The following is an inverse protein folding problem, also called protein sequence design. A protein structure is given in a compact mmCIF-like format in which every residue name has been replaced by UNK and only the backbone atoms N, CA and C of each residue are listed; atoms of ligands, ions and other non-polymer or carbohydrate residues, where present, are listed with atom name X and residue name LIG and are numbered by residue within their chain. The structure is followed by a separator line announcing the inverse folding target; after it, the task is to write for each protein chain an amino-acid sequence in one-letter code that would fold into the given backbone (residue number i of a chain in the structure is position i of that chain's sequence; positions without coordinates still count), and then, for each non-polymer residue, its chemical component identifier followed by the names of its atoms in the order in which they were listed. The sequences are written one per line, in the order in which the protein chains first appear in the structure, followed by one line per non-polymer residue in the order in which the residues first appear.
data_IF_188307120049
#
_entry.id   IF_188307120049
#
_cell.length_a   1.000
_cell.length_b   1.000
_cell.length_c   1.000
_cell.angle_alpha   90.00
_cell.angle_beta   90.00
_cell.angle_gamma   90.00
#
_symmetry.space_group_name_H-M   'P 1'
#
loop_
_entity.id
_entity.type
_entity.pdbx_description
1 polymer ?
#
# COMPACT_ATOMS: atom_id res chain seq x y z
N UNK A 1 -1.28 3.76 40.29
CA UNK A 1 -0.65 2.81 39.28
C UNK A 1 -2.27 2.32 38.43
N UNK A 2 -3.10 3.24 37.46
CA UNK A 2 -3.73 2.31 37.24
C UNK A 2 -3.15 1.70 35.98
N UNK A 3 -3.86 0.08 36.22
CA UNK A 3 -3.32 -0.62 35.43
C UNK A 3 -4.32 -0.38 34.21
N UNK A 4 -4.04 0.31 32.53
CA UNK A 4 -4.92 0.42 32.00
C UNK A 4 -4.97 -1.26 31.07
N UNK A 5 -6.27 -1.54 31.51
CA UNK A 5 -7.11 -2.70 31.40
C UNK A 5 -6.09 -3.25 29.69
N UNK A 6 -6.17 -3.98 29.50
CA UNK A 6 -5.45 -5.05 28.22
C UNK A 6 -6.81 -5.06 27.03
N UNK A 7 -5.87 -4.60 25.96
CA UNK A 7 -6.63 -4.43 24.98
C UNK A 7 -6.97 -5.98 24.82
N UNK A 8 -8.20 -6.06 24.43
CA UNK A 8 -9.24 -7.16 24.30
C UNK A 8 -8.76 -7.76 22.92
N UNK A 9 -8.45 -9.05 22.93
CA UNK A 9 -8.24 -9.89 21.22
C UNK A 9 -9.15 -9.22 20.40
N UNK A 10 -10.23 -9.41 20.95
CA UNK A 10 -11.78 -9.28 19.53
C UNK A 10 -11.66 -7.62 19.41
N UNK A 11 -10.96 -6.73 20.04
CA UNK A 11 -10.93 -5.06 19.58
C UNK A 11 -9.55 -5.21 19.05
N UNK A 12 -8.74 -6.03 19.26
CA UNK A 12 -7.31 -6.03 17.88
C UNK A 12 -7.44 -6.58 17.06
N UNK A 13 -8.47 -8.20 16.94
CA UNK A 13 -8.70 -8.04 15.58
C UNK A 13 -10.04 -7.26 14.84
N UNK A 14 -10.83 -6.53 15.48
CA UNK A 14 -11.60 -5.60 14.82
C UNK A 14 -10.66 -4.26 13.99
N UNK A 15 -9.75 -4.15 14.43
CA UNK A 15 -8.55 -2.99 14.22
C UNK A 15 -8.07 -3.78 12.75
N UNK A 16 -7.44 -5.11 12.97
CA UNK A 16 -6.52 -5.53 12.03
C UNK A 16 -7.89 -5.84 10.61
N UNK A 17 -8.81 -6.13 10.65
CA UNK A 17 -9.70 -5.90 9.83
C UNK A 17 -9.90 -4.78 9.35
N UNK A 18 -10.49 -3.98 9.79
CA UNK A 18 -10.57 -2.65 9.65
C UNK A 18 -9.22 -1.82 8.95
N UNK A 19 -8.53 -2.24 9.27
CA UNK A 19 -7.15 -1.49 8.77
C UNK A 19 -7.32 -2.26 7.57
N UNK A 20 -7.10 -4.09 7.16
CA UNK A 20 -7.13 -4.73 5.99
C UNK A 20 -8.20 -4.13 4.67
N UNK A 21 -9.54 -3.87 5.42
CA UNK A 21 -10.25 -3.41 4.49
C UNK A 21 -10.14 -1.94 3.91
N UNK A 22 -9.47 -1.19 5.06
CA UNK A 22 -9.33 0.59 4.46
C UNK A 22 -8.28 0.17 3.20
N UNK A 23 -6.97 -0.41 3.65
CA UNK A 23 -5.86 -0.44 2.46
C UNK A 23 -6.49 -1.44 1.39
N UNK A 24 -7.45 -2.29 1.40
CA UNK A 24 -7.83 -2.92 0.12
C UNK A 24 -8.33 -2.37 -1.08
N UNK A 25 -8.98 -1.39 -0.52
CA UNK A 25 -9.76 -0.62 -1.39
C UNK A 25 -8.90 0.20 -2.13
N UNK A 26 -7.86 0.58 -2.23
CA UNK A 26 -6.64 0.95 -2.88
C UNK A 26 -6.23 -0.24 -4.01
N UNK A 27 -6.58 -0.75 -3.86
CA UNK A 27 -5.73 -1.55 -4.92
C UNK A 27 -6.94 -2.83 -5.96
N UNK A 28 -8.36 -2.59 -4.99
CA UNK A 28 -9.09 -2.71 -6.03
C UNK A 28 -9.34 -2.95 -7.83
N UNK A 29 -8.93 -1.96 -7.95
CA UNK A 29 -8.89 -1.28 -9.16
C UNK A 29 -7.73 -2.00 -10.27
N UNK A 30 -6.64 -2.52 -9.51
CA UNK A 30 -5.74 -2.88 -10.29
C UNK A 30 -6.18 -4.27 -11.45
N UNK A 31 -6.90 -5.08 -10.83
CA UNK A 31 -7.59 -6.77 -11.74
C UNK A 31 -8.67 -6.42 -12.60
N UNK A 32 -8.91 -4.84 -12.92
CA UNK A 32 -10.54 -4.15 -13.34
C UNK A 32 -10.01 -2.92 -14.30
N UNK A 33 -8.78 -2.87 -14.27
CA UNK A 33 -8.44 -1.61 -15.68
C UNK A 33 -9.22 -1.81 -16.87
N UNK A 34 -8.48 -3.34 -17.48
CA UNK A 34 -9.26 -3.75 -18.52
C UNK A 34 -10.76 -3.35 -19.03
N UNK A 35 -11.78 -3.36 -17.43
CA UNK A 35 -13.18 -3.32 -17.95
C UNK A 35 -13.64 -1.76 -17.45
N UNK A 36 -12.91 -1.01 -16.47
CA UNK A 36 -12.98 0.30 -16.77
C UNK A 36 -12.68 0.97 -17.92
N UNK A 37 -10.94 1.04 -18.20
CA UNK A 37 -10.98 1.00 -20.08
C UNK A 37 -12.22 0.51 -20.57
N UNK A 38 -12.61 -0.35 -20.74
CA UNK A 38 -13.65 -0.32 -21.94
C UNK A 38 -15.20 0.60 -21.56
N UNK A 39 -15.22 0.82 -20.57
CA UNK A 39 -16.86 1.12 -20.29
C UNK A 39 -16.56 2.05 -19.75
N UNK A 40 -15.74 3.20 -19.39
CA UNK A 40 -15.51 4.82 -19.47
C UNK A 40 -14.88 5.02 -20.80
N UNK A 41 -14.06 4.22 -21.69
CA UNK A 41 -13.77 4.82 -22.95
C UNK A 41 -12.27 4.81 -22.83
N UNK A 42 -11.51 4.90 -21.83
CA UNK A 42 -10.03 5.34 -21.29
C UNK A 42 -8.79 4.29 -22.37
N UNK A 43 -8.26 5.03 -23.00
CA UNK A 43 -7.12 4.30 -23.74
C UNK A 43 -6.23 3.26 -22.61
N UNK A 44 -6.19 2.12 -23.13
CA UNK A 44 -5.37 1.55 -22.51
C UNK A 44 -4.29 2.07 -22.16
N UNK A 45 -3.45 2.71 -22.44
CA UNK A 45 -2.15 3.52 -22.43
C UNK A 45 -2.34 4.63 -21.60
N UNK A 46 -3.45 4.86 -21.09
CA UNK A 46 -3.42 5.93 -20.14
C UNK A 46 -4.45 5.78 -18.96
N UNK A 47 -4.72 4.17 -19.00
CA UNK A 47 -5.94 3.28 -17.81
C UNK A 47 -5.17 3.92 -16.48
N UNK A 48 -3.72 3.50 -16.67
CA UNK A 48 -3.04 3.77 -15.47
C UNK A 48 -2.99 4.51 -14.48
N UNK A 49 -3.64 5.67 -15.08
CA UNK A 49 -3.80 6.81 -14.62
C UNK A 49 -5.25 7.18 -13.03
N UNK A 50 -6.02 5.83 -12.92
CA UNK A 50 -6.74 5.49 -12.09
C UNK A 50 -5.59 5.12 -11.00
N UNK A 51 -4.82 4.29 -11.39
CA UNK A 51 -4.17 4.31 -10.02
C UNK A 51 -3.07 5.27 -9.57
N UNK A 52 -2.77 6.21 -10.32
CA UNK A 52 -2.05 7.07 -10.34
C UNK A 52 -2.39 8.06 -9.14
N UNK A 53 -3.40 9.07 -9.68
CA UNK A 53 -4.51 9.43 -8.85
C UNK A 53 -4.73 8.54 -7.57
N UNK A 54 -5.32 7.45 -7.75
CA UNK A 54 -5.26 6.94 -6.21
C UNK A 54 -4.14 7.23 -5.40
N UNK A 55 -3.07 6.91 -5.80
CA UNK A 55 -1.58 6.89 -5.39
C UNK A 55 -1.21 8.19 -4.68
N UNK A 56 -1.48 9.33 -5.88
CA UNK A 56 -1.05 10.97 -5.27
C UNK A 56 -1.83 10.92 -4.48
N UNK A 57 -3.20 11.02 -4.44
CA UNK A 57 -4.10 11.32 -3.38
C UNK A 57 -3.96 10.49 -1.59
N UNK A 58 -3.29 9.41 -2.03
CA UNK A 58 -2.75 8.49 -0.79
C UNK A 58 -1.92 9.23 0.19
N UNK A 59 -0.83 8.83 -0.90
CA UNK A 59 0.51 10.36 -0.67
C UNK A 59 -0.22 11.72 0.28
N UNK A 60 -0.67 12.43 -0.38
CA UNK A 60 -1.47 13.85 0.12
C UNK A 60 -2.13 13.10 1.60
N UNK A 61 -2.97 12.51 1.43
CA UNK A 61 -3.56 11.88 2.80
C UNK A 61 -2.62 11.58 4.29
N UNK A 62 -1.66 10.87 3.59
CA UNK A 62 -0.20 10.46 4.68
C UNK A 62 0.35 12.14 5.47
N UNK A 63 0.49 12.60 3.80
CA UNK A 63 0.73 14.95 4.46
C UNK A 63 0.00 15.44 5.22
N UNK A 64 -1.38 15.18 4.50
CA UNK A 64 -2.18 15.88 5.62
C UNK A 64 -3.11 15.48 6.68
N UNK A 65 -4.03 14.45 6.23
CA UNK A 65 -4.50 13.66 7.17
C UNK A 65 -4.32 13.04 8.55
N UNK A 66 -2.95 12.71 8.13
CA UNK A 66 -2.02 11.79 9.43
C UNK A 66 -1.62 12.48 10.72
N UNK A 67 -1.39 13.79 10.41
CA UNK A 67 -0.73 14.46 11.62
C UNK A 67 -2.02 14.74 12.06
N UNK A 68 -3.48 15.16 11.62
CA UNK A 68 -4.88 15.75 12.35
C UNK A 68 -4.72 14.51 13.70
N UNK A 69 -4.53 13.36 13.67
CA UNK A 69 -4.43 11.95 14.49
C UNK A 69 -4.24 12.70 15.54
N UNK A 70 -2.78 13.88 15.75
CA UNK A 70 -2.08 14.70 17.17
C UNK A 70 -2.79 15.46 17.30
N UNK A 71 -3.90 16.56 16.55
CA UNK A 71 -4.52 16.99 16.51
C UNK A 71 -6.00 17.11 17.48
N UNK A 72 -6.59 16.25 16.62
CA UNK A 72 -7.93 15.64 16.35
C UNK A 72 -8.33 14.61 17.77
N UNK A 73 -9.66 14.59 17.82
CA UNK A 73 -9.85 13.14 18.93
C UNK A 73 -10.01 11.89 17.85
N UNK A 74 -8.85 11.28 18.05
CA UNK A 74 -9.01 10.04 17.33
C UNK A 74 -9.82 9.22 17.12
N UNK A 75 -11.01 8.67 18.00
CA UNK A 75 -11.90 8.44 17.56
C UNK A 75 -12.57 8.85 16.77
N UNK A 76 -13.02 10.44 16.93
CA UNK A 76 -14.00 11.19 15.55
C UNK A 76 -13.73 11.01 14.24
N UNK A 77 -11.91 11.17 14.36
CA UNK A 77 -11.43 11.37 13.24
C UNK A 77 -11.12 9.87 12.54
N UNK A 78 -10.61 8.95 13.01
CA UNK A 78 -11.17 7.43 12.60
C UNK A 78 -12.84 7.53 12.36
N UNK A 79 -13.88 7.56 12.63
CA UNK A 79 -15.02 7.48 12.77
C UNK A 79 -15.39 8.45 11.11
N UNK A 80 -15.10 9.74 10.98
CA UNK A 80 -15.51 10.43 9.90
C UNK A 80 -14.49 10.08 8.79
N UNK A 81 -13.69 9.71 8.90
CA UNK A 81 -12.32 9.29 7.75
C UNK A 81 -12.95 8.08 7.08
N UNK A 82 -13.68 6.84 7.45
CA UNK A 82 -14.22 5.55 7.72
C UNK A 82 -15.75 6.26 6.73
N UNK A 83 -16.24 6.84 7.48
CA UNK A 83 -17.79 7.29 7.05
C UNK A 83 -17.36 8.17 5.35
N UNK A 84 -16.54 9.05 5.24
CA UNK A 84 -16.11 9.47 3.84
C UNK A 84 -15.65 8.88 3.01
N UNK A 85 -14.92 7.78 3.31
CA UNK A 85 -14.21 6.35 2.56
C UNK A 85 -15.70 5.26 2.20
N UNK A 86 -16.34 5.31 3.00
CA UNK A 86 -18.12 4.87 2.39
C UNK A 86 -18.54 5.42 1.42
N UNK A 87 -18.62 6.79 1.55
CA UNK A 87 -18.87 7.75 0.50
C UNK A 87 -17.95 7.50 -0.52
N UNK A 88 -16.86 7.68 -0.69
CA UNK A 88 -16.02 7.88 -1.91
C UNK A 88 -16.29 6.22 -2.44
N UNK A 89 -16.73 5.26 -1.81
CA UNK A 89 -16.46 3.68 -2.32
C UNK A 89 -17.81 3.98 -3.16
N UNK A 90 -19.07 4.32 -2.41
CA UNK A 90 -20.08 4.69 -3.14
C UNK A 90 -19.87 5.63 -4.55
N UNK A 91 -19.46 6.55 -4.54
CA UNK A 91 -19.56 7.23 -5.84
C UNK A 91 -18.51 6.31 -6.70
N UNK A 92 -17.24 6.16 -6.29
CA UNK A 92 -16.90 4.65 -7.49
C UNK A 92 -17.73 3.71 -7.67
N UNK A 93 -18.57 2.93 -7.25
CA UNK A 93 -19.38 2.51 -7.41
C UNK A 93 -20.79 2.81 -8.35
N UNK A 94 -21.14 4.01 -7.90
CA UNK A 94 -21.97 4.24 -8.71
C UNK A 94 -21.65 5.19 -10.34
N UNK A 95 -20.13 5.32 -10.01
CA UNK A 95 -19.64 6.29 -11.39
C UNK A 95 -20.53 5.70 -12.60
N UNK A 96 -21.00 6.89 -13.53
CA UNK A 96 -21.79 6.96 -14.65
C UNK A 96 -20.54 7.50 -15.80
N UNK A 97 -19.48 8.28 -15.37
CA UNK A 97 -18.86 8.99 -16.01
C UNK A 97 -17.26 8.99 -15.62
N UNK A 98 -16.14 9.05 -16.57
CA UNK A 98 -14.52 9.23 -16.68
C UNK A 98 -14.44 9.90 -15.00
N UNK A 99 -15.47 11.26 -14.90
CA UNK A 99 -14.47 12.56 -13.94
C UNK A 99 -15.08 12.23 -12.39
N UNK A 100 -16.47 10.99 -12.46
CA UNK A 100 -17.16 10.68 -11.47
C UNK A 100 -16.22 9.77 -10.86
N UNK A 101 -15.81 8.78 -11.31
CA UNK A 101 -14.31 7.59 -11.20
C UNK A 101 -13.01 8.73 -10.80
N UNK A 102 -12.28 9.15 -11.28
CA UNK A 102 -11.57 9.57 -11.01
C UNK A 102 -11.45 10.59 -9.72
N UNK A 103 -12.63 11.40 -9.34
CA UNK A 103 -12.82 12.01 -8.12
C UNK A 103 -12.80 11.02 -7.58
N UNK A 104 -13.67 9.83 -7.04
CA UNK A 104 -14.23 8.45 -6.30
C UNK A 104 -12.64 8.48 -5.99
N UNK A 105 -11.79 7.62 -7.09
CA UNK A 105 -10.69 7.23 -6.71
C UNK A 105 -9.33 8.03 -5.78
N UNK A 106 -9.63 9.12 -6.02
CA UNK A 106 -9.02 10.43 -5.74
C UNK A 106 -9.57 10.40 -4.23
N UNK A 107 -10.66 10.17 -3.90
CA UNK A 107 -11.35 10.23 -2.47
C UNK A 107 -10.64 8.75 -1.87
N UNK A 108 -10.79 7.62 -2.83
CA UNK A 108 -10.23 6.46 -1.88
C UNK A 108 -8.63 6.52 -1.46
N UNK A 109 -8.00 7.05 -2.45
CA UNK A 109 -6.64 7.46 -2.02
C UNK A 109 -6.48 8.29 -0.68
N UNK A 110 -7.22 9.34 -0.71
CA UNK A 110 -6.85 10.04 0.35
C UNK A 110 -7.31 9.65 1.67
N UNK A 111 -8.44 9.18 1.99
CA UNK A 111 -9.16 8.48 2.91
C UNK A 111 -8.66 7.37 3.59
N UNK A 112 -7.44 6.31 2.55
CA UNK A 112 -7.30 4.92 2.73
C UNK A 112 -6.10 5.42 3.87
N UNK A 113 -5.50 6.47 4.37
CA UNK A 113 -4.24 6.63 5.34
C UNK A 113 -5.28 6.78 6.80
N UNK A 114 -6.82 6.39 6.36
CA UNK A 114 -7.18 5.65 8.35
C UNK A 114 -6.85 4.63 8.81
N UNK A 115 -6.06 3.91 7.73
CA UNK A 115 -5.10 2.68 8.01
C UNK A 115 -4.00 3.23 9.16
N UNK A 116 -3.20 4.13 8.78
CA UNK A 116 -2.19 4.96 9.57
C UNK A 116 -3.11 5.33 11.08
N UNK A 117 -4.23 6.04 10.96
CA UNK A 117 -4.66 6.75 12.06
C UNK A 117 -5.40 5.58 13.12
N UNK A 118 -5.93 4.57 12.56
CA UNK A 118 -6.08 3.00 13.29
C UNK A 118 -4.99 2.30 14.02
N UNK A 119 -3.93 2.32 13.40
CA UNK A 119 -2.79 1.50 13.62
C UNK A 119 -2.20 2.39 15.33
N UNK A 120 -2.06 4.48 15.00
CA UNK A 120 -1.43 5.30 15.66
C UNK A 120 -2.56 4.95 17.09
N UNK A 121 -3.78 4.77 17.02
CA UNK A 121 -4.74 4.40 18.08
C UNK A 121 -4.62 3.37 18.58
N UNK A 122 -4.44 2.23 17.98
CA UNK A 122 -3.86 0.54 18.23
C UNK A 122 -2.70 0.76 19.12
N UNK A 123 -1.64 1.58 19.20
CA UNK A 123 -0.95 1.62 19.95
C UNK A 123 -0.99 2.52 20.85
N UNK A 124 -1.63 3.06 20.87
CA UNK A 124 -1.98 4.26 21.99
C UNK A 124 -2.99 3.51 23.32
N UNK A 125 -3.67 2.71 22.98
CA UNK A 125 -4.67 1.63 24.02
C UNK A 125 -4.16 1.02 24.34
N UNK A 126 -2.69 0.29 23.88
CA UNK A 126 -1.80 -1.22 24.05
C UNK A 126 -1.25 -0.36 25.64
N UNK A 127 -1.60 -1.97 26.66
CA UNK A 127 -0.46 -1.52 27.26
C UNK A 127 1.36 -1.47 26.91
N UNK A 128 2.48 -0.91 27.68
CA UNK A 128 3.68 -0.84 27.14
C UNK A 128 4.16 -2.12 27.57
N UNK A 129 3.74 -3.34 27.93
CA UNK A 129 4.37 -4.92 27.45
C UNK A 129 2.98 -5.39 26.00
N UNK A 130 2.06 -5.09 25.91
CA UNK A 130 1.74 -5.53 24.63
C UNK A 130 1.34 -4.34 23.74
N UNK A 131 2.30 -3.45 23.46
CA UNK A 131 2.28 -2.37 22.49
C UNK A 131 2.58 -3.27 21.12
N UNK A 132 3.75 -3.71 20.75
CA UNK A 132 4.59 -4.18 20.22
C UNK A 132 3.17 -5.56 19.06
N UNK A 133 2.72 -6.47 20.28
CA UNK A 133 1.98 -7.69 19.75
C UNK A 133 0.65 -7.10 19.55
N UNK A 134 0.19 -5.87 19.61
CA UNK A 134 -0.57 -5.78 19.10
C UNK A 134 -0.91 -4.43 17.82
N UNK A 135 0.12 -3.74 18.10
CA UNK A 135 0.35 -3.43 16.40
C UNK A 135 0.87 -4.15 15.36
N UNK A 136 1.75 -5.50 15.79
CA UNK A 136 2.17 -5.99 14.62
C UNK A 136 0.72 -7.40 14.31
N UNK A 137 -0.62 -7.35 15.49
CA UNK A 137 -1.77 -8.14 14.36
C UNK A 137 -2.21 -6.67 14.19
N UNK A 138 -2.22 -5.80 14.52
CA UNK A 138 -3.28 -4.94 13.69
C UNK A 138 -2.24 -4.92 11.80
N UNK A 139 -1.13 -4.17 11.96
CA UNK A 139 -0.28 -4.71 10.89
C UNK A 139 -0.63 -5.49 9.70
N UNK A 140 -0.71 -6.88 10.45
CA UNK A 140 -0.74 -7.96 10.10
C UNK A 140 -2.05 -8.10 8.99
N UNK A 141 -3.33 -7.31 9.53
CA UNK A 141 -4.48 -6.82 8.71
C UNK A 141 -4.22 -6.02 7.91
N UNK A 142 -3.04 -5.65 7.95
CA UNK A 142 -2.92 -4.57 6.78
C UNK A 142 -2.57 -5.49 5.29
N UNK A 143 -1.36 -6.27 5.42
CA UNK A 143 -0.87 -7.20 4.70
C UNK A 143 -2.09 -8.26 4.31
N UNK A 144 -2.46 -8.50 4.95
CA UNK A 144 -3.86 -9.72 4.68
C UNK A 144 -4.87 -8.75 3.42
N UNK A 145 -4.79 -7.67 3.71
CA UNK A 145 -6.13 -6.84 3.07
C UNK A 145 -5.42 -6.14 1.91
N UNK A 146 -4.11 -6.03 1.77
CA UNK A 146 -3.29 -5.81 0.52
C UNK A 146 -3.74 -7.23 -0.63
N UNK A 147 -3.05 -8.79 0.06
CA UNK A 147 -3.27 -9.91 -0.37
C UNK A 147 -4.81 -10.33 -1.18
N UNK A 148 -5.39 -10.05 0.05
CA UNK A 148 -6.89 -10.22 -0.12
C UNK A 148 -7.58 -9.52 -1.57
N UNK A 149 -7.22 -8.27 -1.45
CA UNK A 149 -7.69 -7.45 -2.48
C UNK A 149 -8.23 -7.77 -3.89
N UNK A 150 -6.84 -8.11 -4.50
CA UNK A 150 -7.28 -8.52 -5.75
C UNK A 150 -7.95 -9.76 -5.98
N UNK A 151 -8.06 -10.78 -5.31
CA UNK A 151 -8.61 -12.03 -5.32
C UNK A 151 -10.34 -11.10 -4.42
N UNK A 152 -10.41 -10.72 -3.85
CA UNK A 152 -12.18 -10.32 -3.54
C UNK A 152 -12.37 -9.35 -4.92
N UNK A 153 -11.80 -8.73 -5.18
CA UNK A 153 -12.48 -7.59 -7.03
C UNK A 153 -12.28 -8.48 -7.77
N UNK A 154 -11.84 -9.44 -8.19
CA UNK A 154 -11.52 -10.49 -9.23
C UNK A 154 -12.79 -11.06 -9.07
N UNK A 155 -13.18 -11.84 -8.13
CA UNK A 155 -14.41 -12.96 -7.62
C UNK A 155 -15.78 -12.09 -7.52
N UNK A 156 -15.55 -10.70 -7.52
CA UNK A 156 -16.97 -10.16 -7.41
C UNK A 156 -17.47 -9.91 -8.66
N UNK A 157 -16.27 -8.93 -8.68
CA UNK A 157 -16.44 -8.57 -10.52
C UNK A 157 -16.85 -9.70 -11.69
N UNK A 158 -16.52 -10.87 -11.53
CA UNK A 158 -17.07 -12.15 -12.20
C UNK A 158 -18.40 -12.62 -11.90
N UNK A 159 -19.02 -12.27 -10.71
CA UNK A 159 -20.42 -12.68 -10.14
C UNK A 159 -21.33 -12.11 -10.30
N UNK A 160 -20.72 -10.33 -10.15
CA UNK A 160 -21.69 -9.39 -10.62
C UNK A 160 -21.42 -7.64 -10.71
N UNK A 161 -20.35 -8.11 -11.01
CA UNK A 161 -19.52 -7.13 -12.24
C UNK A 161 -19.00 -5.99 -11.25
N UNK A 162 -17.83 -5.33 -11.39
CA UNK A 162 -17.18 -4.39 -11.18
C UNK A 162 -17.36 -3.25 -10.16
N UNK A 163 -18.40 -2.87 -9.89
CA UNK A 163 -19.41 -1.86 -9.46
C UNK A 163 -19.62 -2.17 -8.06
N UNK A 164 -20.34 -3.75 -8.02
CA UNK A 164 -20.54 -4.38 -6.88
C UNK A 164 -19.00 -4.45 -5.82
N UNK A 165 -18.09 -4.21 -6.31
CA UNK A 165 -16.73 -4.70 -5.01
C UNK A 165 -16.63 -3.43 -4.97
N UNK A 166 -17.04 -2.30 -5.14
CA UNK A 166 -17.05 -0.74 -4.27
C UNK A 166 -18.13 -0.94 -3.57
N UNK A 167 -19.08 -1.26 -4.15
CA UNK A 167 -20.43 -0.87 -3.06
C UNK A 167 -20.66 -2.13 -2.44
N UNK A 168 -20.10 -3.04 -2.44
CA UNK A 168 -20.01 -4.12 -1.18
C UNK A 168 -18.71 -3.85 -0.31
N UNK A 169 -17.70 -2.97 -0.54
CA UNK A 169 -17.11 -2.76 0.19
C UNK A 169 -17.32 -1.89 1.25
N UNK A 170 -18.35 -1.20 0.55
CA UNK A 170 -19.12 0.47 0.91
C UNK A 170 -19.79 0.04 2.43
N UNK A 171 -20.60 -0.92 2.26
CA UNK A 171 -21.65 -1.79 3.00
C UNK A 171 -20.60 -2.14 4.12
N UNK A 172 -19.50 -2.91 3.94
CA UNK A 172 -18.57 -3.59 5.21
C UNK A 172 -18.28 -2.70 5.74
N UNK A 173 -17.60 -1.59 4.82
CA UNK A 173 -16.97 -0.42 5.57
C UNK A 173 -18.46 0.40 6.83
N UNK A 174 -19.50 0.37 6.50
CA UNK A 174 -20.31 1.24 7.32
C UNK A 174 -20.64 0.31 8.34
N UNK A 175 -20.45 -1.17 8.07
CA UNK A 175 -20.82 -1.99 9.23
C UNK A 175 -19.60 -1.96 10.35
N UNK A 176 -18.38 -1.56 9.80
CA UNK A 176 -16.78 -1.58 10.80
C UNK A 176 -17.55 -0.33 11.38
N UNK A 177 -18.08 0.58 10.71
CA UNK A 177 -18.40 2.44 11.37
C UNK A 177 -18.99 1.96 12.89
N UNK A 178 -20.23 1.14 12.75
CA UNK A 178 -21.16 0.81 13.41
C UNK A 178 -20.55 0.05 14.70
N UNK A 179 -19.75 -0.87 14.22
CA UNK A 179 -18.62 -1.43 15.12
C UNK A 179 -17.94 -0.45 16.21
N UNK A 180 -17.33 0.07 15.20
CA UNK A 180 -15.80 1.02 15.94
C UNK A 180 -16.92 2.11 17.19
N UNK A 181 -18.23 2.65 16.46
CA UNK A 181 -19.00 3.42 17.64
C UNK A 181 -19.61 3.18 18.93
N UNK A 182 -19.62 1.80 18.75
CA UNK A 182 -19.67 0.73 19.79
C UNK A 182 -18.34 0.72 20.57
N UNK A 183 -17.32 0.16 19.92
CA UNK A 183 -15.79 -0.28 20.77
C UNK A 183 -15.32 0.67 20.85
N UNK A 184 -14.77 1.87 20.43
CA UNK A 184 -14.29 2.86 20.63
C UNK A 184 -14.37 3.47 22.01
N UNK A 185 -13.37 3.77 22.61
CA UNK A 185 -13.99 4.65 23.98
C UNK A 185 -13.78 5.95 23.99
N UNK A 186 -14.34 6.96 24.22
CA UNK A 186 -14.55 8.37 24.30
C UNK A 186 -13.54 8.39 25.57
N UNK A 187 -12.34 8.60 24.83
CA UNK A 187 -11.25 9.49 25.21
C UNK A 187 -11.20 10.61 24.90
N UNK A 188 -11.33 11.44 26.28
CA UNK A 188 -11.20 12.43 25.94
C UNK A 188 -9.22 13.04 26.15
N UNK A 189 -8.18 13.19 25.25
CA UNK A 189 -6.87 13.35 25.44
C UNK A 189 -6.91 14.96 25.33
N UNK A 190 -6.02 15.62 26.38
CA UNK A 190 -5.85 16.71 26.26
C UNK A 190 -4.75 17.07 25.29
N UNK A 191 -5.11 17.74 24.14
CA UNK A 191 -4.07 17.91 23.06
C UNK A 191 -3.14 19.12 23.48
N UNK A 192 -2.14 18.46 23.97
CA UNK A 192 -0.31 19.65 23.56
C UNK A 192 0.03 19.04 22.50
N UNK A 193 -0.41 19.62 21.61
CA UNK A 193 0.54 19.93 19.96
C UNK A 193 0.76 20.88 19.28
N UNK A 194 1.83 20.27 18.42
CA UNK A 194 2.58 21.81 17.78
C UNK A 194 1.34 22.08 16.40
N UNK A 195 1.66 23.52 16.18
CA UNK A 195 -0.13 24.16 15.04
C UNK A 195 0.71 23.25 13.71
N UNK A 196 -0.82 22.74 13.31
CA UNK A 196 -0.60 21.80 12.22
C UNK A 196 0.04 22.10 11.01
N UNK A 197 0.43 23.99 10.84
CA UNK A 197 1.53 23.76 9.58
C UNK A 197 2.80 23.64 10.33
N UNK A 198 3.03 23.10 11.23
CA UNK A 198 4.55 23.13 12.12
C UNK A 198 4.69 21.87 11.98
N UNK A 199 3.76 20.94 12.50
CA UNK A 199 3.94 19.39 11.89
C UNK A 199 3.76 18.78 10.75
N UNK A 200 3.53 19.62 9.87
CA UNK A 200 3.66 19.52 8.33
C UNK A 200 4.63 19.81 7.86
N UNK A 201 5.71 21.05 7.75
CA UNK A 201 6.71 21.49 8.35
C UNK A 201 7.99 20.71 8.85
N UNK A 202 7.29 19.83 9.54
CA UNK A 202 8.49 19.19 10.85
C UNK A 202 8.84 17.74 9.49
N UNK A 203 7.66 16.86 8.86
CA UNK A 203 7.70 15.89 8.03
C UNK A 203 9.50 16.17 7.10
N UNK A 204 8.96 17.58 6.55
CA UNK A 204 9.98 18.16 5.31
C UNK A 204 11.60 18.39 5.79
N UNK A 205 11.29 18.58 7.48
CA UNK A 205 12.60 19.27 8.03
C UNK A 205 13.26 17.77 8.26
N UNK A 206 12.59 17.19 8.58
CA UNK A 206 13.15 15.27 9.18
C UNK A 206 13.64 15.15 7.93
N UNK A 207 13.34 14.97 6.62
CA UNK A 207 13.54 15.10 5.87
C UNK A 207 14.76 15.42 5.39
N UNK A 208 14.92 16.53 5.69
CA UNK A 208 15.96 17.76 5.30
C UNK A 208 17.18 17.12 5.88
N UNK A 209 16.84 16.79 7.26
CA UNK A 209 17.96 16.59 8.93
C UNK A 209 18.79 15.31 7.97
N UNK A 210 17.51 14.23 7.75
CA UNK A 210 17.90 12.79 7.65
C UNK A 210 18.43 11.98 6.54
N UNK A 211 19.99 11.80 6.17
CA UNK A 211 20.14 11.06 5.01
C UNK A 211 19.71 9.99 4.83
N UNK A 212 19.36 9.39 6.07
CA UNK A 212 19.22 7.71 5.85
C UNK A 212 17.72 7.47 5.49
N UNK A 213 16.93 8.86 6.15
CA UNK A 213 15.53 8.42 5.43
C UNK A 213 15.29 9.10 4.25
N UNK A 214 16.12 10.04 3.71
CA UNK A 214 16.28 10.18 2.59
C UNK A 214 16.54 8.99 1.46
N UNK A 215 17.98 8.31 1.74
CA UNK A 215 18.23 7.37 0.90
C UNK A 215 17.47 6.19 0.63
N UNK A 216 16.74 6.27 2.07
CA UNK A 216 15.76 4.57 1.94
C UNK A 216 14.26 5.07 1.71
N UNK A 217 13.56 6.53 1.51
CA UNK A 217 12.18 6.95 0.66
C UNK A 217 12.59 6.38 -0.41
N UNK A 218 13.93 7.08 -1.16
CA UNK A 218 14.44 6.93 -2.65
C UNK A 218 14.07 5.59 -3.11
N UNK A 219 15.18 4.55 -2.22
CA UNK A 219 14.88 3.14 -2.28
C UNK A 219 13.51 3.05 -2.60
N UNK A 220 12.43 3.19 -1.17
CA UNK A 220 11.16 2.83 -1.47
C UNK A 220 10.34 2.92 -2.67
N UNK A 221 10.58 4.73 -3.20
CA UNK A 221 9.88 5.06 -4.73
C UNK A 221 10.15 4.15 -5.48
N UNK A 222 11.34 4.08 -5.95
CA UNK A 222 11.48 2.59 -6.89
C UNK A 222 11.44 1.47 -6.86
N UNK A 223 11.40 0.80 -5.26
CA UNK A 223 10.93 -0.48 -5.51
C UNK A 223 9.43 -0.63 -5.71
N UNK A 224 8.49 1.03 -5.35
CA UNK A 224 7.35 0.36 -5.51
C UNK A 224 6.84 1.09 -6.92
N UNK A 225 7.94 1.62 -7.41
CA UNK A 225 7.72 1.84 -9.01
C UNK A 225 7.10 0.36 -9.44
N UNK A 226 8.68 -0.10 -9.02
CA UNK A 226 8.38 -2.02 -9.73
C UNK A 226 7.36 -2.68 -9.35
N UNK A 227 6.72 -2.74 -8.05
CA UNK A 227 5.88 -3.22 -7.68
C UNK A 227 4.34 -2.81 -8.41
N UNK A 228 4.35 -1.49 -9.10
CA UNK A 228 3.03 -0.98 -9.68
C UNK A 228 3.16 -0.71 -10.65
N UNK A 229 4.55 -1.43 -11.59
CA UNK A 229 4.60 -1.75 -12.95
C UNK A 229 4.41 -2.87 -13.48
N UNK A 230 4.45 -4.18 -12.36
CA UNK A 230 3.60 -5.38 -12.37
C UNK A 230 2.31 -5.23 -12.23
N UNK A 231 1.95 -5.01 -11.46
CA UNK A 231 0.39 -5.10 -10.52
C UNK A 231 -0.75 -3.82 -11.62
N UNK A 232 -0.03 -3.07 -11.78
CA UNK A 232 -1.18 -2.16 -12.92
C UNK A 232 -1.35 -2.45 -14.07
N UNK A 233 -0.05 -3.17 -15.11
CA UNK A 233 -0.41 -3.61 -16.51
C UNK A 233 -0.96 -4.89 -16.47
N UNK A 234 -0.54 -6.11 -15.41
CA UNK A 234 -0.81 -7.34 -15.54
C UNK A 234 -1.91 -8.19 -15.84
N UNK A 235 -3.06 -7.04 -15.31
CA UNK A 235 -4.08 -7.05 -15.85
C UNK A 235 -4.69 -7.59 -17.56
N UNK A 236 -3.89 -6.50 -18.39
CA UNK A 236 -4.29 -6.29 -19.57
C UNK A 236 -3.47 -7.20 -20.36
N UNK A 237 -2.35 -8.04 -20.74
CA UNK A 237 -2.24 -9.40 -21.06
C UNK A 237 -2.82 -10.59 -20.52
N UNK A 238 -3.54 -10.79 -19.43
CA UNK A 238 -4.03 -11.66 -18.76
C UNK A 238 -5.54 -11.61 -19.75
N UNK A 239 -6.26 -11.20 -19.20
CA UNK A 239 -7.43 -10.56 -19.97
C UNK A 239 -7.64 -10.48 -21.24
N UNK A 240 -6.76 -10.45 -21.77
CA UNK A 240 -6.80 -10.49 -23.89
C UNK A 240 -6.64 -11.70 -24.42
N UNK A 241 -6.74 -12.07 -25.50
CA UNK A 241 -6.34 -13.22 -26.15
C UNK A 241 -5.33 -13.28 -26.30
N UNK A 242 -4.46 -14.52 -25.96
CA UNK A 242 -4.52 -15.78 -26.36
C UNK A 242 -5.07 -16.09 -24.82
N UNK A 243 -5.21 -15.75 -23.85
CA UNK A 243 -5.01 -16.14 -22.69
C UNK A 243 -6.67 -16.42 -21.99
N UNK A 244 -7.28 -14.57 -22.22
CA UNK A 244 -8.10 -14.30 -21.84
C UNK A 244 -8.98 -14.89 -20.52
N UNK A 245 -8.24 -14.57 -19.56
CA UNK A 245 -8.31 -15.15 -18.39
C UNK A 245 -9.70 -14.31 -17.36
N UNK A 246 -10.11 -15.27 -16.93
CA UNK A 246 -11.06 -14.37 -16.06
C UNK A 246 -10.69 -13.55 -14.76
N UNK A 247 -11.59 -12.49 -14.45
CA UNK A 247 -11.24 -11.68 -13.28
C UNK A 247 -10.62 -12.44 -11.76
N UNK A 248 -11.45 -13.86 -11.42
CA UNK A 248 -11.30 -14.45 -10.26
C UNK A 248 -10.35 -14.97 -10.29
N UNK A 249 -9.01 -15.62 -11.66
CA UNK A 249 -8.05 -16.33 -11.77
C UNK A 249 -6.95 -15.07 -11.65
N UNK A 250 -7.16 -14.02 -12.24
CA UNK A 250 -6.04 -13.07 -12.33
C UNK A 250 -5.89 -12.49 -10.85
N UNK A 251 -7.33 -11.79 -10.11
CA UNK A 251 -6.98 -11.79 -8.94
C UNK A 251 -6.03 -12.87 -7.96
N UNK A 252 -6.84 -14.40 -8.25
CA UNK A 252 -6.34 -14.77 -7.93
C UNK A 252 -4.51 -15.46 -7.52
N UNK A 253 -3.97 -14.73 -8.65
CA UNK A 253 -2.48 -14.25 -8.50
C UNK A 253 -1.89 -12.79 -7.20
N UNK A 254 -2.64 -12.87 -6.58
CA UNK A 254 -2.79 -12.02 -5.49
C UNK A 254 -2.43 -12.87 -4.16
N UNK A 255 -2.72 -13.79 -4.40
CA UNK A 255 -2.82 -14.66 -3.08
C UNK A 255 -1.02 -15.11 -3.33
N UNK A 256 -0.32 -15.24 -4.31
CA UNK A 256 0.80 -15.65 -4.64
C UNK A 256 1.75 -14.77 -3.62
N UNK A 257 1.53 -13.53 -4.02
CA UNK A 257 1.93 -12.67 -2.77
C UNK A 257 2.23 -12.48 -1.44
N UNK A 258 1.72 -13.97 -0.87
CA UNK A 258 1.60 -14.52 0.81
C UNK A 258 2.93 -14.55 0.74
N UNK A 259 3.82 -15.52 0.03
CA UNK A 259 5.27 -15.36 -0.34
C UNK A 259 6.07 -14.81 -0.06
N UNK A 260 5.30 -13.16 -0.18
CA UNK A 260 6.33 -12.13 0.17
C UNK A 260 6.15 -11.64 1.62
N UNK A 261 4.93 -11.88 2.36
CA UNK A 261 4.68 -11.79 3.35
C UNK A 261 5.36 -12.48 4.47
N UNK A 262 5.11 -13.53 4.48
CA UNK A 262 6.34 -14.27 4.78
C UNK A 262 8.17 -14.12 4.90
N UNK A 263 8.40 -13.79 3.86
CA UNK A 263 9.42 -13.17 3.72
C UNK A 263 10.13 -11.76 4.37
N UNK A 264 8.51 -10.91 4.72
CA UNK A 264 8.68 -9.23 5.37
C UNK A 264 9.40 -10.07 6.69
N UNK A 265 8.82 -11.39 7.61
CA UNK A 265 9.07 -11.44 8.88
C UNK A 265 10.53 -11.22 8.91
N UNK A 266 10.87 -12.35 7.89
CA UNK A 266 12.41 -12.98 7.74
C UNK A 266 13.47 -11.81 7.39
N UNK A 267 12.95 -10.69 6.40
CA UNK A 267 13.61 -9.50 6.71
C UNK A 267 14.32 -8.85 7.89
N UNK A 268 12.64 -8.26 8.36
CA UNK A 268 13.17 -7.42 9.99
C UNK A 268 14.01 -7.92 10.87
N UNK A 269 13.63 -9.67 11.29
CA UNK A 269 14.41 -10.57 11.62
C UNK A 269 16.11 -10.45 11.23
N UNK A 270 16.85 -10.07 10.20
CA UNK A 270 18.02 -10.00 9.77
C UNK A 270 17.98 -8.93 10.12
N UNK A 271 17.27 -7.85 9.91
CA UNK A 271 17.73 -6.41 10.07
C UNK A 271 17.94 -5.62 11.31
N UNK A 272 17.00 -6.13 12.36
CA UNK A 272 17.57 -5.86 13.71
C UNK A 272 18.84 -6.91 14.04
N UNK A 273 19.28 -7.68 13.73
CA UNK A 273 20.58 -8.30 14.02
C UNK A 273 21.32 -7.72 13.02
N UNK A 274 21.65 -5.95 12.44
CA UNK A 274 22.50 -5.67 11.47
C UNK A 274 22.78 -5.93 10.29
N UNK A 275 21.88 -7.19 9.69
CA UNK A 275 21.88 -7.44 8.16
C UNK A 275 21.16 -7.09 7.49
N UNK A 276 20.77 -5.56 7.63
CA UNK A 276 19.96 -4.34 6.93
C UNK A 276 20.40 -4.41 5.45
N UNK A 277 21.58 -4.10 5.36
CA UNK A 277 22.50 -3.74 4.06
C UNK A 277 22.14 -5.27 3.05
N UNK A 278 22.39 -6.21 3.22
CA UNK A 278 23.19 -7.12 3.10
C UNK A 278 21.50 -7.99 2.79
N UNK A 279 20.66 -7.66 3.72
CA UNK A 279 18.89 -8.28 2.87
C UNK A 279 18.76 -7.67 2.42
N UNK A 280 18.84 -6.34 1.45
CA UNK A 280 18.53 -4.86 0.87
C UNK A 280 19.35 -5.12 -0.83
N UNK A 281 20.47 -5.84 -0.15
CA UNK A 281 21.46 -5.98 -1.38
C UNK A 281 20.84 -7.66 -2.59
N UNK A 282 20.62 -8.35 -1.32
CA UNK A 282 20.19 -9.46 -1.95
C UNK A 282 18.46 -9.55 -2.38
N UNK A 283 17.85 -8.92 -1.70
CA UNK A 283 16.09 -8.58 -2.66
C UNK A 283 16.42 -7.47 -3.69
N UNK A 284 17.13 -6.64 -4.05
CA UNK A 284 17.53 -5.94 -5.43
C UNK A 284 18.01 -6.93 -6.10
N UNK A 285 18.46 -8.14 -5.92
CA UNK A 285 19.15 -8.57 -6.93
C UNK A 285 18.05 -9.73 -7.20
N UNK A 286 17.27 -10.04 -6.32
CA UNK A 286 15.95 -11.12 -6.82
C UNK A 286 14.85 -10.69 -7.43
N UNK A 287 14.36 -9.10 -7.20
CA UNK A 287 13.79 -8.17 -7.89
C UNK A 287 14.47 -7.98 -9.36
N UNK A 288 15.63 -7.81 -9.30
CA UNK A 288 15.87 -7.62 -10.93
C UNK A 288 15.63 -9.01 -11.57
N UNK A 289 16.04 -9.91 -10.82
CA UNK A 289 15.84 -11.83 -11.36
C UNK A 289 14.24 -11.97 -11.78
N UNK A 290 13.43 -11.42 -11.16
CA UNK A 290 12.00 -11.54 -11.35
C UNK A 290 11.19 -11.36 -13.02
N UNK A 291 12.26 -10.19 -13.09
CA UNK A 291 11.39 -9.56 -14.58
C UNK A 291 11.84 -10.90 -15.26
N UNK A 292 13.01 -11.48 -15.50
CA UNK A 292 13.38 -12.59 -16.14
C UNK A 292 11.83 -13.89 -16.64
N UNK A 293 11.85 -14.14 -15.50
CA UNK A 293 10.87 -15.23 -15.08
C UNK A 293 9.56 -14.30 -16.14
N UNK A 294 9.37 -13.06 -15.26
CA UNK A 294 8.10 -11.93 -15.76
C UNK A 294 7.73 -12.05 -17.27
N UNK A 295 8.80 -11.94 -17.93
CA UNK A 295 9.01 -11.95 -19.19
C UNK A 295 8.11 -13.14 -19.84
N UNK A 296 8.34 -14.47 -19.22
CA UNK A 296 7.51 -15.89 -19.77
C UNK A 296 6.42 -15.70 -19.83
N UNK A 297 5.87 -14.90 -19.51
CA UNK A 297 4.31 -14.55 -19.01
C UNK A 297 3.11 -16.02 -20.31
N UNK A 298 3.27 -15.29 -21.49
CA UNK A 298 3.35 -15.91 -22.08
C UNK A 298 3.25 -17.32 -22.77
N UNK A 299 4.44 -17.81 -22.58
CA UNK A 299 4.92 -18.91 -22.64
C UNK A 299 4.70 -19.97 -21.54
N UNK A 300 4.52 -19.37 -20.04
CA UNK A 300 4.69 -20.33 -19.25
C UNK A 300 3.77 -19.17 -17.89
N UNK A 301 2.72 -19.66 -17.22
CA UNK A 301 2.11 -19.11 -16.36
C UNK A 301 2.66 -19.32 -15.07
N UNK A 302 3.17 -20.73 -15.01
CA UNK A 302 4.34 -21.11 -13.84
C UNK A 302 5.14 -20.03 -13.71
N UNK A 303 6.18 -20.07 -14.67
CA UNK A 303 7.50 -19.04 -14.30
C UNK A 303 6.68 -16.94 -13.98
N UNK A 304 5.56 -16.95 -14.41
CA UNK A 304 4.83 -15.65 -13.91
C UNK A 304 5.02 -16.15 -12.71
N UNK A 305 4.29 -16.82 -12.22
CA UNK A 305 3.94 -17.22 -11.08
C UNK A 305 5.32 -17.07 -9.86
N UNK A 306 6.24 -17.46 -10.17
CA UNK A 306 7.75 -17.62 -9.82
C UNK A 306 8.42 -16.47 -9.66
N UNK A 307 7.96 -15.31 -11.02
CA UNK A 307 8.19 -14.02 -11.29
C UNK A 307 7.63 -13.30 -10.07
N UNK A 308 6.22 -13.42 -9.48
CA UNK A 308 5.92 -12.31 -9.01
C UNK A 308 5.92 -12.74 -7.57
N UNK A 309 6.43 -14.43 -7.02
CA UNK A 309 6.71 -14.62 -5.63
C UNK A 309 7.99 -13.55 -5.62
N UNK A 310 9.03 -13.84 -6.62
CA UNK A 310 10.16 -13.20 -6.21
C UNK A 310 10.06 -11.75 -6.16
N UNK A 311 9.31 -11.29 -6.95
CA UNK A 311 9.14 -9.99 -6.91
C UNK A 311 8.76 -9.04 -5.36
N UNK A 312 7.55 -9.64 -5.48
CA UNK A 312 6.65 -9.03 -4.21
C UNK A 312 7.68 -10.09 -2.52
N UNK A 313 8.58 -10.64 -2.34
CA UNK A 313 9.26 -11.16 -1.63
C UNK A 313 10.31 -10.11 -1.42
N UNK A 314 10.85 -9.73 -3.02
CA UNK A 314 11.88 -8.81 -2.84
C UNK A 314 11.68 -7.09 -2.47
N UNK A 315 10.28 -7.02 -2.62
CA UNK A 315 9.33 -5.73 -2.30
C UNK A 315 9.41 -5.59 -1.15
N UNK A 316 8.47 -6.66 -0.31
CA UNK A 316 8.65 -6.99 1.17
C UNK A 316 9.50 -6.49 1.92
N UNK A 317 10.94 -7.27 1.80
CA UNK A 317 12.05 -7.58 2.05
C UNK A 317 12.60 -6.14 2.36
N UNK A 318 12.90 -5.52 1.19
CA UNK A 318 13.58 -4.32 0.70
C UNK A 318 12.70 -2.95 1.91
N UNK A 319 11.58 -3.47 1.75
CA UNK A 319 10.13 -2.55 2.22
C UNK A 319 10.21 -2.19 3.99
N UNK A 320 10.27 -3.32 4.62
CA UNK A 320 10.85 -3.82 6.12
C UNK A 320 11.63 -3.43 6.70
N UNK A 321 13.03 -3.87 5.86
CA UNK A 321 14.03 -3.45 6.03
C UNK A 321 14.25 -1.82 6.27
N UNK A 322 14.04 -1.55 5.18
CA UNK A 322 13.82 0.37 5.38
C UNK A 322 13.37 0.98 6.30
N UNK A 323 11.82 0.54 7.05
CA UNK A 323 11.39 0.63 7.67
C UNK A 323 11.85 0.31 9.21
N UNK A 324 12.53 -0.86 9.41
CA UNK A 324 13.73 -0.98 10.42
C UNK A 324 14.58 -0.27 11.06
N UNK A 325 15.08 0.49 9.69
CA UNK A 325 16.52 1.13 9.55
C UNK A 325 15.78 3.17 9.60
N UNK A 326 14.82 3.47 9.65
CA UNK A 326 14.64 4.71 9.78
C UNK A 326 13.10 5.00 11.04
N UNK A 327 12.68 4.03 11.33
CA UNK A 327 12.22 4.34 12.88
C UNK A 327 12.87 4.40 14.04
N UNK A 328 14.20 4.11 14.40
CA UNK A 328 14.51 4.69 15.39
C UNK A 328 15.89 5.36 14.99
N UNK A 329 15.91 6.31 14.35
CA UNK A 329 16.29 7.54 13.85
C UNK A 329 16.20 8.82 14.47
N UNK A 330 14.67 8.63 15.12
CA UNK A 330 13.87 9.75 16.05
C UNK A 330 12.68 8.92 16.97
N UNK A 331 12.86 8.73 17.53
CA UNK A 331 11.82 7.95 18.71
C UNK A 331 10.72 8.64 19.04
N UNK A 332 10.59 10.12 18.94
CA UNK A 332 10.10 10.95 19.25
C UNK A 332 8.61 11.07 18.15
N UNK A 333 9.86 11.15 17.02
CA UNK A 333 8.64 11.47 15.45
C UNK A 333 8.82 10.69 13.91
N UNK A 334 8.16 8.70 14.74
CA UNK A 334 8.39 7.76 14.39
C UNK A 334 6.88 8.63 13.16
N UNK A 335 5.87 8.56 13.54
CA UNK A 335 4.57 9.23 12.71
C UNK A 335 5.33 9.95 11.46
N UNK A 336 6.26 11.14 11.86
CA UNK A 336 6.61 11.97 10.80
C UNK A 336 7.56 11.15 10.01
N UNK A 337 8.09 10.31 10.16
CA UNK A 337 9.54 9.92 9.30
C UNK A 337 8.74 8.75 8.48
N UNK A 338 7.57 7.79 9.16
CA UNK A 338 6.61 7.08 8.34
C UNK A 338 6.25 8.27 7.21
N UNK A 339 5.47 8.87 7.27
CA UNK A 339 4.56 9.83 6.53
C UNK A 339 5.19 9.77 5.56
N UNK A 340 6.66 11.01 5.51
CA UNK A 340 7.92 11.33 4.60
C UNK A 340 8.45 9.86 3.94
N UNK A 341 8.20 8.57 4.66
CA UNK A 341 8.86 7.51 3.96
C UNK A 341 8.24 7.18 2.74
N UNK A 342 6.67 7.00 3.16
CA UNK A 342 5.43 6.77 2.55
C UNK A 342 5.05 7.67 1.56
N UNK A 343 5.39 9.04 1.71
CA UNK A 343 5.30 9.74 0.26
C UNK A 343 5.56 9.35 -0.72
N UNK A 344 7.12 8.92 -0.59
CA UNK A 344 7.96 8.33 -1.85
C UNK A 344 7.44 7.05 -2.39
N UNK A 345 7.14 6.19 -1.37
CA UNK A 345 6.41 5.19 -1.69
C UNK A 345 5.21 5.32 -3.19
N UNK A 346 4.11 5.93 -2.83
CA UNK A 346 3.18 6.63 -3.55
C UNK A 346 3.64 7.13 -4.97
N UNK A 347 4.37 8.28 -4.82
CA UNK A 347 5.02 8.71 -5.70
C UNK A 347 5.80 7.75 -6.51
N UNK A 348 6.59 6.69 -6.24
CA UNK A 348 6.93 5.70 -6.95
C UNK A 348 5.89 4.73 -7.48
N UNK A 349 5.14 4.45 -6.82
CA UNK A 349 3.56 3.53 -7.28
C UNK A 349 2.84 4.51 -8.30
N UNK A 350 2.86 5.55 -7.91
CA UNK A 350 2.13 6.88 -9.44
C UNK A 350 2.62 6.44 -10.28
N UNK A 351 4.10 6.48 -10.62
CA UNK A 351 4.74 6.67 -11.98
C UNK A 351 4.99 5.65 -12.65
N UNK A 352 5.25 4.96 -11.33
CA UNK A 352 5.07 3.19 -12.11
C UNK A 352 3.72 2.68 -12.57
N UNK A 353 2.78 3.20 -12.54
CA UNK A 353 1.58 2.61 -12.89
C UNK A 353 0.89 3.72 -14.06
N UNK A 354 1.28 4.80 -14.42
CA UNK A 354 1.16 5.39 -15.50
C UNK A 354 2.18 5.23 -16.39
N UNK A 355 3.57 4.58 -16.23
CA UNK A 355 4.47 4.31 -16.84
C UNK A 355 4.16 3.12 -17.49
N UNK A 356 3.86 1.87 -16.69
CA UNK A 356 3.39 0.95 -17.24
C UNK A 356 2.91 0.28 -18.02
N UNK A 357 1.11 1.01 -18.01
CA UNK A 357 0.06 1.35 -18.96
C UNK A 357 0.69 1.90 -20.46
N UNK A 358 1.64 2.86 -20.30
CA UNK A 358 2.11 3.62 -21.88
C UNK A 358 3.47 2.39 -22.12
N UNK A 359 4.29 1.93 -21.65
CA UNK A 359 4.83 0.57 -22.07
C UNK A 359 3.90 -0.41 -23.05
N UNK A 360 3.37 -0.71 -22.20
CA UNK A 360 2.16 -1.80 -22.59
C UNK A 360 1.61 -1.65 -23.98
N UNK A 361 0.89 0.19 -24.22
CA UNK A 361 0.28 -0.05 -25.47
C UNK A 361 1.33 0.04 -26.21
N UNK A 362 2.21 1.05 -26.23
CA UNK A 362 3.49 1.01 -27.52
C UNK A 362 4.70 -0.32 -27.98
N UNK A 363 4.57 -0.98 -26.63
CA UNK A 363 5.75 -1.96 -26.62
C UNK A 363 5.60 -3.33 -26.41
N UNK A 364 4.00 -3.46 -25.87
CA UNK A 364 3.25 -4.71 -25.43
C UNK A 364 4.34 -4.98 -24.01
N UNK A 365 3.78 -6.56 -23.59
CA UNK A 365 4.13 -7.01 -22.66
C UNK A 365 5.84 -6.70 -22.01
N UNK A 366 6.34 -7.14 -23.39
CA UNK A 366 8.22 -6.98 -23.51
C UNK A 366 8.71 -6.02 -23.00
N UNK A 367 8.14 -4.26 -23.61
CA UNK A 367 7.98 -3.15 -23.00
C UNK A 367 8.24 -3.19 -21.47
N UNK A 368 6.74 -3.32 -20.44
CA UNK A 368 7.06 -3.22 -19.89
C UNK A 368 7.86 -4.09 -18.55
N UNK A 369 8.19 -5.53 -19.21
CA UNK A 369 9.30 -6.04 -18.45
C UNK A 369 10.57 -5.64 -18.11
N UNK A 370 10.80 -4.53 -19.56
CA UNK A 370 12.04 -3.95 -19.74
C UNK A 370 11.57 -2.62 -19.05
N UNK A 371 10.86 -2.29 -18.78
CA UNK A 371 10.30 -0.76 -17.84
C UNK A 371 10.96 -1.43 -16.36
N UNK A 372 10.53 -2.20 -15.97
CA UNK A 372 10.64 -3.14 -14.48
C UNK A 372 12.10 -3.52 -14.48
N UNK A 373 12.69 -4.23 -15.56
CA UNK A 373 14.05 -4.92 -15.27
C UNK A 373 15.14 -3.39 -15.27
N UNK A 374 14.56 -2.31 -16.03
CA UNK A 374 15.47 -0.98 -15.95
C UNK A 374 15.27 -0.31 -14.52
N UNK A 375 14.29 0.03 -14.16
CA UNK A 375 14.01 0.67 -12.66
C UNK A 375 14.78 -0.56 -12.12
N UNK A 376 14.55 -1.68 -11.82
CA UNK A 376 15.47 -2.54 -10.84
C UNK A 376 16.81 -2.54 -10.83
N UNK A 377 17.43 -2.40 -12.06
CA UNK A 377 18.72 -1.80 -12.68
C UNK A 377 19.04 -0.89 -11.54
N UNK A 378 18.50 0.59 -12.08
CA UNK A 378 18.54 1.83 -11.11
C UNK A 378 18.51 1.51 -9.89
N UNK A 379 17.79 0.85 -8.85
CA UNK A 379 17.66 0.07 -7.92
C UNK A 379 18.71 0.00 -7.04
N UNK A 380 19.43 -1.06 -7.78
CA UNK A 380 20.46 -1.65 -7.11
C UNK A 380 21.68 -1.01 -7.54
N UNK A 381 21.60 -0.06 -8.47
CA UNK A 381 22.93 0.81 -8.59
C UNK A 381 22.92 1.94 -7.62
N UNK A 382 21.91 2.91 -7.56
CA UNK A 382 21.41 3.51 -6.54
C UNK A 382 21.85 3.20 -5.12
N UNK A 383 21.44 1.93 -4.75
CA UNK A 383 21.79 1.28 -3.42
C UNK A 383 23.21 0.98 -3.02
N UNK A 384 23.83 0.45 -4.17
CA UNK A 384 25.19 -0.15 -4.34
C UNK A 384 26.50 1.24 -4.00
N UNK A 385 25.68 2.37 -4.66
CA UNK A 385 26.48 3.45 -4.73
C UNK A 385 26.50 4.39 -2.93
N UNK A 386 25.38 4.34 -2.38
CA UNK A 386 24.57 5.09 -1.13
C UNK A 386 25.29 3.26 0.18
N UNK A 387 25.42 2.75 -0.19
CA UNK A 387 25.85 1.50 0.61
C UNK A 387 26.60 2.04 1.89
N UNK A 388 27.28 2.65 1.40
CA UNK A 388 27.87 3.32 2.57
C UNK A 388 27.86 4.51 3.61
N UNK A 389 26.71 5.43 2.94
CA UNK A 389 26.32 6.28 3.44
C UNK A 389 24.83 6.19 4.44
N UNK A 390 24.62 5.03 4.85
CA UNK A 390 23.29 4.60 5.46
C UNK A 390 24.24 3.40 6.16
N UNK A 391 25.26 3.28 6.61
CA UNK A 391 26.08 2.28 7.93
C UNK A 391 25.57 2.65 8.90
N UNK A 392 24.95 1.45 10.06
CA UNK A 392 25.04 1.66 11.64
C UNK A 392 26.24 2.03 12.20
#
# INVERSE_FOLDING_TARGET
MNLQPSMSRTVTLLFATACGMSVANIYFAQPLLDQLSNEFNIDHSTIGVVITITQIFYGLGLLLLVPLGDLLNQRRLIIGQMLLSTAALVIVGTASFSVMLFTGMALVGLLAVVTQTIVAFAATMASPTERGRVVGIVTSGIVIGILLARTFAGLLTDLTGWRSVYLVSAALMLVMVCMFLKVLPKVEREVKSLPYHQLIKSVFTLFMQERTLRIRSVLAMLIFADFSILWTSLVLPLSAPPLALSHSVIGAFGLVGVAGALAAAQAGKLADRGYGQRTTGIALVLLLISWLFINYLEQSLLALIVGIVLLDLAVQAVHVTNQTMILPLRTEARSRLTAGYMMFYSIGSAGGSIASTQMYAHFGWGGVCFLGASISTITLIFWATTIRLTKY
#
